data_IF_319325338770
#
_entry.id   IF_319325338770
#
_cell.length_a   1.000
_cell.length_b   1.000
_cell.length_c   1.000
_cell.angle_alpha   90.00
_cell.angle_beta   90.00
_cell.angle_gamma   90.00
#
_symmetry.space_group_name_H-M   'P 1'
#
loop_
_entity.id
_entity.type
_entity.pdbx_description
1 polymer ?
#
# COMPACT_ATOMS: atom_id res chain seq x y z
N UNK A 1 -22.56 57.77 -28.56
CA UNK A 1 -20.80 58.65 -28.16
C UNK A 1 -19.38 57.65 -27.55
N UNK A 2 -19.06 56.54 -28.96
CA UNK A 2 -17.65 56.90 -29.25
C UNK A 2 -17.01 56.31 -27.98
N UNK A 3 -16.01 55.46 -28.23
CA UNK A 3 -15.50 54.82 -29.06
C UNK A 3 -14.72 53.32 -28.73
N UNK A 4 -14.96 52.76 -29.80
CA UNK A 4 -13.84 51.73 -30.42
C UNK A 4 -12.17 51.82 -29.80
N UNK A 5 -11.71 50.85 -29.70
CA UNK A 5 -10.55 50.47 -29.99
C UNK A 5 -9.54 49.12 -29.83
N UNK A 6 -9.86 48.94 -31.02
CA UNK A 6 -9.00 47.29 -31.26
C UNK A 6 -7.75 47.30 -31.27
N UNK A 7 -6.95 46.60 -30.62
CA UNK A 7 -5.28 45.68 -30.90
C UNK A 7 -5.54 44.22 -31.15
N UNK A 8 -5.53 44.28 -32.56
CA UNK A 8 -4.69 42.89 -32.94
C UNK A 8 -3.59 42.38 -32.64
N UNK A 9 -3.40 41.23 -32.90
CA UNK A 9 -1.95 40.26 -33.57
C UNK A 9 -1.07 39.98 -32.03
N UNK A 10 -0.99 38.81 -32.29
CA UNK A 10 -0.04 37.92 -32.68
C UNK A 10 -0.26 36.26 -32.02
N UNK A 11 -0.22 35.73 -33.15
CA UNK A 11 0.14 34.35 -33.75
C UNK A 11 1.14 34.16 -33.94
N UNK A 12 1.73 33.05 -32.70
CA UNK A 12 3.23 32.48 -33.37
C UNK A 12 2.98 31.05 -33.44
N UNK A 13 3.14 30.51 -34.76
CA UNK A 13 3.39 29.02 -34.77
C UNK A 13 4.28 28.59 -34.52
N UNK A 14 4.10 27.58 -33.37
CA UNK A 14 5.64 26.68 -33.71
C UNK A 14 5.47 25.56 -34.25
N UNK A 15 5.57 25.18 -35.72
CA UNK A 15 6.17 24.06 -36.29
C UNK A 15 6.92 23.44 -35.82
N UNK A 16 6.64 22.16 -35.53
CA UNK A 16 7.85 21.06 -34.82
C UNK A 16 8.22 20.55 -36.24
N UNK A 17 9.61 20.42 -36.55
CA UNK A 17 10.22 19.73 -37.02
C UNK A 17 10.60 17.95 -36.62
N UNK A 18 9.85 17.33 -37.21
CA UNK A 18 10.29 15.86 -37.15
C UNK A 18 11.23 15.37 -37.93
N UNK A 19 12.65 15.34 -36.89
CA UNK A 19 13.18 14.43 -37.84
C UNK A 19 13.34 13.24 -38.26
N UNK A 20 13.24 12.66 -39.29
CA UNK A 20 14.06 11.29 -39.67
C UNK A 20 15.14 11.10 -39.11
N UNK A 21 15.55 9.82 -38.57
CA UNK A 21 16.81 9.15 -38.39
C UNK A 21 16.61 8.19 -39.15
N UNK A 22 17.47 7.98 -40.05
CA UNK A 22 17.89 7.14 -40.82
C UNK A 22 18.93 6.28 -40.34
N UNK A 23 18.73 4.87 -40.61
CA UNK A 23 19.15 3.51 -39.93
C UNK A 23 20.43 3.28 -39.99
N UNK A 24 21.45 3.40 -39.42
CA UNK A 24 23.24 3.40 -39.92
C UNK A 24 23.07 1.71 -39.92
N UNK A 25 24.17 1.37 -41.14
CA UNK A 25 24.62 0.04 -41.03
C UNK A 25 25.72 -0.08 -39.78
N UNK A 26 25.21 -1.65 -40.00
CA UNK A 26 25.88 -2.51 -38.63
C UNK A 26 27.20 -2.69 -39.68
N UNK A 27 28.83 -3.25 -38.84
CA UNK A 27 29.03 -4.21 -39.84
C UNK A 27 29.23 -5.35 -39.33
N UNK A 28 29.45 -6.38 -40.28
CA UNK A 28 29.66 -7.87 -40.04
C UNK A 28 30.86 -8.24 -38.97
N UNK A 29 30.16 -8.98 -38.14
CA UNK A 29 30.93 -9.94 -37.28
C UNK A 29 31.06 -11.29 -38.03
N UNK A 30 32.49 -11.50 -38.11
CA UNK A 30 33.14 -12.71 -39.05
C UNK A 30 32.73 -14.03 -37.77
N UNK A 31 32.24 -15.36 -38.49
CA UNK A 31 32.38 -16.78 -37.91
C UNK A 31 33.44 -17.30 -37.33
N UNK A 32 33.20 -17.36 -35.98
CA UNK A 32 34.43 -17.77 -34.97
C UNK A 32 34.31 -19.04 -35.24
N UNK A 33 35.42 -20.35 -35.80
CA UNK A 33 34.84 -21.83 -35.52
C UNK A 33 35.62 -21.79 -34.83
N UNK A 34 34.59 -23.27 -34.55
CA UNK A 34 34.55 -24.94 -33.41
C UNK A 34 35.58 -25.13 -33.32
N UNK A 35 36.08 -25.54 -32.67
CA UNK A 35 37.28 -26.69 -33.08
C UNK A 35 36.52 -27.98 -32.04
N UNK A 36 37.52 -28.86 -33.32
CA UNK A 36 37.06 -30.38 -33.42
C UNK A 36 36.85 -31.64 -32.61
N UNK A 37 35.93 -32.45 -32.37
CA UNK A 37 35.50 -33.31 -31.39
C UNK A 37 37.57 -34.79 -31.59
N UNK A 38 37.55 -35.29 -30.43
CA UNK A 38 38.35 -36.05 -30.44
C UNK A 38 37.41 -37.24 -29.49
N UNK A 39 37.97 -38.31 -30.00
CA UNK A 39 37.18 -39.85 -30.44
C UNK A 39 36.96 -40.60 -29.17
N UNK A 40 35.61 -41.36 -29.68
CA UNK A 40 35.03 -42.33 -28.86
C UNK A 40 35.90 -43.51 -28.66
N UNK A 41 36.35 -43.77 -26.83
CA UNK A 41 36.42 -45.44 -26.54
C UNK A 41 35.68 -46.13 -26.18
N UNK A 42 34.84 -46.96 -27.02
CA UNK A 42 34.61 -48.11 -26.46
C UNK A 42 34.75 -49.22 -25.41
N UNK A 43 34.45 -49.34 -24.42
CA UNK A 43 34.62 -50.46 -23.08
C UNK A 43 33.49 -51.10 -22.79
N UNK A 44 33.09 -52.46 -23.03
CA UNK A 44 32.49 -53.48 -23.03
C UNK A 44 31.29 -53.58 -21.71
N UNK A 45 30.24 -54.15 -22.09
CA UNK A 45 28.95 -54.29 -20.69
C UNK A 45 29.74 -55.34 -20.07
N UNK A 46 29.22 -55.23 -18.73
CA UNK A 46 29.40 -55.82 -17.82
C UNK A 46 27.83 -55.65 -16.92
N UNK A 47 27.43 -57.12 -16.22
CA UNK A 47 25.76 -57.32 -15.96
C UNK A 47 25.23 -56.76 -14.82
N UNK A 48 24.45 -55.77 -14.56
CA UNK A 48 23.99 -55.42 -13.09
C UNK A 48 23.83 -56.92 -12.28
N UNK A 49 23.96 -56.64 -11.53
CA UNK A 49 23.49 -57.46 -9.77
C UNK A 49 22.88 -56.92 -9.62
N UNK A 50 21.60 -57.50 -9.33
CA UNK A 50 19.89 -56.84 -8.63
C UNK A 50 20.58 -57.13 -7.13
N UNK A 51 20.67 -55.92 -6.69
CA UNK A 51 20.63 -55.54 -5.46
C UNK A 51 19.30 -54.94 -4.93
N UNK A 52 18.21 -55.40 -4.10
CA UNK A 52 17.71 -54.85 -3.46
C UNK A 52 17.49 -53.54 -2.53
N UNK A 53 17.23 -52.31 -2.99
CA UNK A 53 17.59 -51.27 -1.95
C UNK A 53 16.25 -51.40 -0.44
N UNK A 54 17.16 -52.11 0.80
CA UNK A 54 16.49 -51.74 1.20
C UNK A 54 15.88 -50.07 2.08
N UNK A 55 14.59 -49.84 2.06
CA UNK A 55 14.66 -48.26 1.95
C UNK A 55 14.12 -48.22 3.75
N UNK A 56 15.48 -47.60 4.03
CA UNK A 56 15.40 -47.08 5.17
C UNK A 56 15.02 -45.67 5.65
N UNK A 57 13.31 -45.86 5.79
CA UNK A 57 12.62 -44.55 5.90
C UNK A 57 13.24 -43.83 7.40
N UNK A 58 14.26 -42.83 6.66
CA UNK A 58 14.77 -42.12 7.55
C UNK A 58 13.55 -40.84 8.33
N UNK A 59 12.86 -41.28 9.43
CA UNK A 59 12.26 -39.93 9.37
C UNK A 59 12.56 -38.64 10.38
N UNK A 60 13.14 -38.33 9.53
CA UNK A 60 13.61 -36.80 9.48
C UNK A 60 12.27 -36.08 10.69
N UNK A 61 12.82 -35.96 11.88
CA UNK A 61 11.63 -35.28 12.75
C UNK A 61 12.60 -33.57 12.09
N UNK A 62 11.22 -32.78 11.32
CA UNK A 62 11.76 -31.54 11.18
C UNK A 62 12.19 -30.76 12.82
N UNK A 63 13.20 -30.63 12.53
CA UNK A 63 13.83 -30.00 13.77
C UNK A 63 12.63 -28.42 14.66
N UNK A 64 12.17 -28.73 15.58
CA UNK A 64 11.17 -27.39 15.94
C UNK A 64 11.44 -26.07 15.76
N UNK A 65 11.25 -25.37 14.46
CA UNK A 65 11.69 -24.24 14.67
C UNK A 65 11.84 -23.29 15.83
N UNK A 66 13.09 -23.10 16.33
CA UNK A 66 12.91 -21.93 17.96
C UNK A 66 11.78 -21.01 17.35
N UNK A 67 11.11 -20.76 18.74
CA UNK A 67 10.15 -19.63 18.37
C UNK A 67 10.53 -17.70 18.66
N UNK A 68 10.53 -17.39 17.78
CA UNK A 68 11.00 -16.06 17.41
C UNK A 68 10.30 -14.92 18.43
N UNK A 69 11.02 -14.35 19.53
CA UNK A 69 10.02 -13.07 20.36
C UNK A 69 10.93 -12.07 20.01
N UNK A 70 9.86 -10.75 19.59
CA UNK A 70 10.75 -9.63 19.48
C UNK A 70 9.48 -8.49 20.28
N UNK A 71 10.14 -7.56 21.14
CA UNK A 71 9.10 -6.83 22.14
C UNK A 71 9.62 -4.87 21.91
N UNK A 72 8.97 -4.44 21.71
CA UNK A 72 9.25 -2.90 21.79
C UNK A 72 8.67 -2.84 23.39
N UNK A 73 8.99 -1.72 23.65
CA UNK A 73 8.79 -1.37 25.54
C UNK A 73 8.92 -0.05 25.63
N UNK A 74 8.33 0.30 26.74
CA UNK A 74 8.11 1.60 27.28
C UNK A 74 7.44 2.83 26.38
N UNK A 75 6.96 2.19 25.04
CA UNK A 75 7.00 3.27 24.22
C UNK A 75 5.15 3.71 24.61
N UNK A 76 4.95 5.12 23.75
CA UNK A 76 3.33 5.61 23.79
C UNK A 76 2.32 4.67 22.70
N UNK A 77 2.12 3.26 22.89
CA UNK A 77 1.29 3.01 22.05
C UNK A 77 0.06 3.37 21.28
N UNK A 78 0.07 3.74 19.96
CA UNK A 78 -1.42 3.91 19.21
C UNK A 78 -1.78 3.00 18.59
N UNK A 79 -2.86 2.15 19.20
CA UNK A 79 -3.81 1.15 18.99
C UNK A 79 -4.36 1.56 17.77
N UNK A 80 -4.64 2.14 17.33
CA UNK A 80 -5.26 2.90 16.24
C UNK A 80 -7.02 2.90 16.37
N UNK A 81 -7.72 1.35 16.89
CA UNK A 81 -9.08 0.55 17.08
C UNK A 81 -9.18 0.61 18.37
N UNK A 82 -8.21 1.08 19.32
CA UNK A 82 -8.34 1.43 20.93
C UNK A 82 -7.98 2.86 21.57
N UNK A 83 -7.88 2.63 22.73
CA UNK A 83 -7.19 3.73 23.45
C UNK A 83 -5.67 3.74 23.28
N UNK A 84 -5.38 5.14 23.66
CA UNK A 84 -3.73 4.69 23.48
C UNK A 84 -2.98 4.67 25.14
N UNK A 85 -2.10 3.43 24.72
CA UNK A 85 -1.40 3.26 25.98
C UNK A 85 -0.19 3.82 26.23
N UNK A 86 0.52 4.83 27.67
CA UNK A 86 1.74 5.49 27.34
C UNK A 86 2.41 4.28 28.62
N UNK A 87 3.77 3.71 28.12
CA UNK A 87 4.82 2.82 28.95
C UNK A 87 4.58 1.74 28.49
N UNK A 88 3.64 1.80 27.44
CA UNK A 88 3.34 0.22 27.25
C UNK A 88 4.30 -0.58 26.04
N UNK A 89 4.21 -2.09 26.15
CA UNK A 89 4.89 -2.78 25.76
C UNK A 89 4.11 -3.61 24.55
N UNK A 90 4.48 -3.95 23.04
CA UNK A 90 3.98 -4.55 22.57
C UNK A 90 4.90 -6.08 22.34
N UNK A 91 4.49 -7.23 22.70
CA UNK A 91 5.11 -8.57 21.97
C UNK A 91 5.02 -8.98 21.18
N UNK A 92 5.67 -9.45 20.23
CA UNK A 92 5.55 -10.52 19.00
C UNK A 92 6.08 -11.77 19.32
N UNK A 93 5.25 -12.86 19.07
CA UNK A 93 5.98 -14.44 18.67
C UNK A 93 6.10 -14.64 17.29
N UNK A 94 6.69 -14.94 16.72
CA UNK A 94 7.04 -15.45 15.65
C UNK A 94 5.71 -14.68 14.40
N UNK A 95 5.70 -13.28 14.06
CA UNK A 95 5.41 -12.33 13.56
C UNK A 95 4.20 -12.03 14.03
N UNK A 96 3.67 -12.39 14.87
CA UNK A 96 2.12 -12.09 15.13
C UNK A 96 2.22 -11.43 17.06
N UNK A 97 1.47 -10.41 17.08
CA UNK A 97 1.31 -9.76 18.13
C UNK A 97 0.31 -10.29 19.38
N UNK A 98 1.76 -10.69 20.13
CA UNK A 98 0.73 -12.03 21.31
C UNK A 98 0.26 -11.20 22.25
N UNK A 99 0.49 -10.15 22.93
CA UNK A 99 0.14 -9.29 24.07
C UNK A 99 0.85 -7.80 24.27
N UNK A 100 -0.18 -7.07 24.00
CA UNK A 100 0.40 -5.53 24.43
C UNK A 100 -0.73 -5.34 25.61
N UNK A 101 0.19 -4.18 26.37
CA UNK A 101 0.00 -3.54 27.68
C UNK A 101 1.24 -3.22 28.15
N UNK A 102 0.89 -2.74 29.64
CA UNK A 102 1.90 -1.74 30.58
C UNK A 102 2.45 -2.99 31.46
N UNK A 103 1.86 -4.56 31.33
CA UNK A 103 2.37 -5.50 32.42
C UNK A 103 2.80 -6.30 31.70
N UNK A 104 3.48 -6.81 30.35
CA UNK A 104 3.64 -8.02 29.95
C UNK A 104 5.17 -8.24 29.85
N UNK A 105 5.36 -9.44 30.45
CA UNK A 105 6.15 -10.45 30.93
C UNK A 105 7.04 -11.06 29.75
N UNK A 106 8.16 -10.24 29.66
CA UNK A 106 9.25 -10.78 28.61
C UNK A 106 9.56 -12.37 28.84
N UNK A 107 9.33 -13.07 27.46
CA UNK A 107 10.41 -14.40 27.17
C UNK A 107 11.79 -14.38 27.52
N UNK A 108 12.69 -15.28 27.69
CA UNK A 108 13.82 -14.85 27.72
C UNK A 108 14.15 -15.89 26.18
N UNK A 109 15.32 -14.41 26.16
CA UNK A 109 15.80 -14.27 24.90
C UNK A 109 15.21 -13.60 23.69
N UNK A 110 14.05 -12.53 24.24
CA UNK A 110 13.26 -11.62 23.31
C UNK A 110 14.27 -10.69 22.82
N UNK A 111 13.98 -10.50 21.49
CA UNK A 111 14.69 -8.91 21.20
C UNK A 111 13.95 -8.13 21.37
N UNK A 112 14.91 -7.21 21.80
CA UNK A 112 13.89 -5.61 22.66
C UNK A 112 14.12 -4.64 21.98
N UNK A 113 13.35 -3.51 21.69
CA UNK A 113 13.17 -2.87 21.36
C UNK A 113 13.01 -1.65 22.09
N UNK A 114 13.56 -0.59 22.75
CA UNK A 114 13.36 0.11 23.67
C UNK A 114 12.77 1.53 22.88
N UNK A 115 11.96 1.76 23.33
CA UNK A 115 10.87 2.91 22.88
C UNK A 115 10.51 4.06 23.66
N UNK A 116 11.06 4.00 25.06
CA UNK A 116 11.07 5.01 26.17
C UNK A 116 11.04 6.41 24.95
N UNK A 117 10.10 7.49 25.60
CA UNK A 117 9.99 8.98 25.58
C UNK A 117 9.33 9.02 23.29
N UNK A 118 9.05 7.60 23.25
CA UNK A 118 8.82 7.21 21.48
C UNK A 118 7.55 6.72 21.30
N UNK A 119 6.69 7.21 20.13
CA UNK A 119 5.40 6.88 19.76
C UNK A 119 5.57 5.73 18.97
N UNK A 120 4.47 4.64 19.27
CA UNK A 120 4.58 3.33 18.49
C UNK A 120 3.17 3.35 18.12
N UNK A 121 3.00 3.17 16.51
CA UNK A 121 1.86 3.10 15.44
C UNK A 121 2.26 1.88 14.77
N UNK A 122 1.07 1.06 14.40
CA UNK A 122 0.75 0.56 13.66
C UNK A 122 1.35 0.30 12.05
N UNK A 123 2.03 -0.35 11.31
CA UNK A 123 2.82 0.18 10.24
C UNK A 123 1.71 1.01 9.10
N UNK A 124 2.34 1.63 8.29
CA UNK A 124 1.79 2.24 7.59
C UNK A 124 1.80 1.32 6.19
N UNK A 125 0.00 1.71 5.43
CA UNK A 125 -0.26 0.90 4.41
C UNK A 125 -0.37 1.77 2.95
N UNK A 126 0.21 1.41 2.32
CA UNK A 126 -0.11 2.22 0.68
C UNK A 126 -1.14 1.22 0.05
N UNK A 127 -1.74 2.06 -0.26
CA UNK A 127 -3.25 1.79 -0.66
C UNK A 127 -3.14 1.32 -2.41
N UNK A 128 -1.98 2.44 -2.67
CA UNK A 128 -1.44 2.83 -3.74
C UNK A 128 0.12 2.57 -3.70
N UNK A 129 0.90 1.54 -4.86
CA UNK A 129 2.28 1.40 -4.73
C UNK A 129 3.08 1.28 -5.56
N UNK A 130 3.47 1.94 -6.60
CA UNK A 130 4.71 1.61 -7.39
C UNK A 130 5.99 2.12 -7.22
N UNK A 131 6.86 0.92 -7.26
CA UNK A 131 8.59 1.36 -8.27
C UNK A 131 8.90 0.34 -6.03
N UNK A 132 8.38 -0.22 -5.22
CA UNK A 132 8.49 -0.62 -4.60
C UNK A 132 8.49 -1.99 -4.81
N UNK A 133 7.77 -2.92 -4.79
CA UNK A 133 7.89 -4.26 -5.56
C UNK A 133 7.34 -4.55 -6.84
N UNK A 134 7.11 -5.47 -7.62
CA UNK A 134 7.30 -5.93 -9.44
C UNK A 134 5.40 -5.72 -9.48
N UNK A 135 5.37 -5.34 -10.69
CA UNK A 135 3.76 -4.98 -11.34
C UNK A 135 2.97 -6.89 -10.74
N UNK A 136 3.80 -8.00 -10.64
CA UNK A 136 3.13 -9.53 -10.64
C UNK A 136 3.59 -10.38 -9.77
N UNK A 137 3.05 -10.91 -8.64
CA UNK A 137 3.80 -11.92 -7.93
C UNK A 137 5.14 -11.48 -7.27
N UNK A 138 4.45 -10.60 -6.17
CA UNK A 138 6.13 -9.86 -5.30
C UNK A 138 7.23 -10.31 -4.39
N UNK A 139 6.69 -12.21 -4.23
CA UNK A 139 7.33 -12.57 -4.32
C UNK A 139 9.08 -13.51 -4.97
N UNK A 140 8.31 -13.04 -6.21
CA UNK A 140 9.23 -13.59 -7.57
C UNK A 140 10.21 -11.94 -7.98
N UNK A 141 9.37 -10.99 -7.97
CA UNK A 141 9.88 -9.68 -8.61
C UNK A 141 10.05 -8.50 -7.89
N UNK A 142 9.77 -8.98 -6.74
CA UNK A 142 10.61 -7.98 -5.84
C UNK A 142 11.96 -7.75 -5.58
N UNK A 143 12.90 -6.93 -5.52
CA UNK A 143 13.57 -6.44 -5.10
C UNK A 143 14.18 -6.26 -3.63
N UNK A 144 14.63 -7.36 -2.74
CA UNK A 144 14.20 -7.44 -0.99
C UNK A 144 15.17 -6.30 -0.84
N UNK A 145 16.48 -6.20 -1.50
CA UNK A 145 17.42 -5.14 -0.90
C UNK A 145 17.85 -3.87 -1.69
N UNK A 146 16.41 -3.89 -2.67
CA UNK A 146 16.52 -2.52 -3.03
C UNK A 146 16.36 -1.11 -1.95
N UNK A 147 16.93 -0.10 -2.98
CA UNK A 147 16.84 1.47 -1.80
C UNK A 147 15.41 1.50 -2.02
N UNK A 148 14.78 1.33 -2.70
CA UNK A 148 13.08 1.87 -2.65
C UNK A 148 12.08 1.33 -1.56
N UNK A 149 12.44 -0.41 -1.64
CA UNK A 149 12.13 -0.77 -0.37
C UNK A 149 12.20 -0.40 0.70
N UNK A 150 13.76 0.21 0.74
CA UNK A 150 14.10 0.16 1.96
C UNK A 150 13.64 1.93 2.35
N UNK A 151 13.67 2.57 1.27
CA UNK A 151 13.53 4.09 1.98
C UNK A 151 12.05 4.48 2.27
N UNK A 152 10.51 2.99 1.02
CA UNK A 152 9.55 3.53 2.07
C UNK A 152 9.77 2.88 3.70
N UNK A 153 10.66 1.79 3.86
CA UNK A 153 10.20 1.59 5.39
C UNK A 153 11.07 2.56 6.11
N UNK A 154 11.84 3.45 5.86
CA UNK A 154 12.32 4.78 6.48
C UNK A 154 11.12 5.46 6.13
N UNK A 155 10.04 5.53 5.83
CA UNK A 155 8.94 6.28 5.63
C UNK A 155 7.89 5.50 6.46
N UNK A 156 8.12 4.44 7.35
CA UNK A 156 7.23 4.09 7.99
C UNK A 156 6.47 3.00 6.92
N UNK A 157 6.10 2.89 5.78
CA UNK A 157 5.40 1.95 5.17
C UNK A 157 5.86 0.34 5.30
N UNK A 158 4.87 -0.32 5.79
CA UNK A 158 4.88 -2.04 6.04
C UNK A 158 4.74 -3.06 4.84
N UNK A 159 3.63 -2.35 4.25
CA UNK A 159 2.61 -2.82 3.55
C UNK A 159 2.14 -2.03 2.67
N UNK A 160 1.88 -2.53 1.44
CA UNK A 160 1.42 -2.03 -0.15
C UNK A 160 1.00 -2.85 -0.73
N UNK A 161 0.02 -2.13 -1.55
CA UNK A 161 -0.65 -2.80 -3.01
C UNK A 161 0.21 -2.93 -4.09
N UNK A 162 1.21 -4.32 -4.46
CA UNK A 162 1.89 -4.75 -5.36
C UNK A 162 1.36 -4.88 -6.74
N UNK A 163 0.91 -4.41 -7.79
CA UNK A 163 0.13 -4.19 -9.01
C UNK A 163 -1.21 -4.83 -8.09
N UNK A 164 -1.77 -5.87 -8.50
CA UNK A 164 -2.95 -6.34 -7.83
C UNK A 164 -3.09 -7.59 -6.78
N UNK A 165 -1.61 -7.85 -5.93
CA UNK A 165 -1.48 -8.47 -4.39
C UNK A 165 -1.17 -7.23 -3.53
N UNK A 166 -1.44 -7.56 -2.26
CA UNK A 166 -1.29 -6.96 -1.19
C UNK A 166 0.21 -7.40 -0.80
N UNK A 167 1.21 -7.13 -0.53
CA UNK A 167 2.31 -6.98 -0.19
C UNK A 167 3.02 -6.69 0.85
N UNK A 168 3.98 -7.21 2.11
CA UNK A 168 4.70 -6.45 3.15
C UNK A 168 6.21 -5.99 2.47
N UNK A 169 6.75 -4.99 2.96
CA UNK A 169 7.90 -4.57 2.58
C UNK A 169 8.96 -5.68 3.43
N UNK A 170 9.42 -7.21 3.23
CA UNK A 170 9.88 -7.70 4.51
C UNK A 170 11.77 -7.63 3.66
N UNK A 171 12.38 -6.76 4.34
CA UNK A 171 13.99 -6.68 3.68
C UNK A 171 14.37 -7.44 3.88
N UNK A 172 15.14 -8.43 2.74
CA UNK A 172 15.99 -9.13 3.78
C UNK A 172 15.37 -10.29 2.77
N UNK A 173 14.17 -10.40 2.93
CA UNK A 173 13.82 -12.06 3.42
C UNK A 173 12.41 -11.61 1.75
N UNK A 174 11.88 -13.22 1.29
CA UNK A 174 10.59 -12.93 0.64
C UNK A 174 9.89 -13.72 1.65
N UNK A 175 10.06 -14.36 2.18
CA UNK A 175 9.18 -15.46 3.44
C UNK A 175 8.04 -14.18 4.23
N UNK A 176 6.79 -14.70 3.93
CA UNK A 176 5.40 -14.39 4.24
C UNK A 176 5.53 -12.66 3.84
N UNK A 177 5.99 -12.67 2.78
CA UNK A 177 5.85 -11.34 2.02
C UNK A 177 4.32 -10.71 1.35
N UNK A 178 3.60 -12.22 1.15
CA UNK A 178 2.63 -11.85 0.29
C UNK A 178 1.57 -12.09 1.24
N UNK A 179 0.30 -11.04 1.63
CA UNK A 179 -1.08 -10.99 2.58
C UNK A 179 -2.08 -11.25 1.93
N UNK A 180 -2.32 -10.99 0.93
CA UNK A 180 -3.80 -11.14 0.27
C UNK A 180 -3.10 -11.29 -1.43
N UNK A 181 -3.12 -12.46 -1.73
CA UNK A 181 -3.68 -12.24 -3.33
C UNK A 181 -4.54 -12.02 -4.22
N UNK A 182 -4.42 -11.30 -5.50
CA UNK A 182 -5.53 -10.60 -6.45
C UNK A 182 -6.22 -9.85 -5.27
N UNK A 183 -6.25 -8.68 -4.90
CA UNK A 183 -7.04 -7.89 -3.78
C UNK A 183 -8.15 -7.47 -4.28
N UNK A 184 -8.18 -7.18 -5.73
CA UNK A 184 -9.18 -6.78 -6.59
C UNK A 184 -9.89 -7.67 -7.69
N UNK A 185 -10.83 -7.20 -8.02
CA UNK A 185 -11.56 -7.45 -9.75
C UNK A 185 -11.63 -6.11 -9.97
N UNK A 186 -10.88 -6.12 -11.08
CA UNK A 186 -10.47 -4.80 -11.74
C UNK A 186 -11.99 -4.64 -12.68
N UNK A 187 -12.65 -3.51 -12.63
CA UNK A 187 -14.43 -3.27 -13.37
C UNK A 187 -14.12 -2.12 -14.00
N UNK A 188 -13.67 -2.36 -15.53
CA UNK A 188 -13.73 -1.32 -16.64
C UNK A 188 -14.77 -0.75 -16.23
N UNK A 189 -15.50 0.83 -16.32
CA UNK A 189 -16.19 1.83 -16.23
C UNK A 189 -16.32 2.66 -16.66
N UNK A 190 -16.95 3.08 -17.68
CA UNK A 190 -16.77 4.55 -18.36
C UNK A 190 -17.90 5.07 -18.98
N UNK A 191 -18.44 6.49 -18.36
CA UNK A 191 -19.51 7.19 -18.68
C UNK A 191 -20.03 6.83 -20.20
N UNK A 192 -18.56 7.38 -20.79
CA UNK A 192 -18.38 7.46 -21.76
C UNK A 192 -18.73 6.39 -23.27
N UNK A 193 -18.74 5.34 -22.65
CA UNK A 193 -19.00 4.02 -23.41
C UNK A 193 -20.28 3.45 -22.98
N UNK A 194 -21.26 3.57 -23.41
CA UNK A 194 -22.96 2.90 -23.08
C UNK A 194 -22.99 1.54 -23.18
N UNK A 195 -22.53 1.19 -24.42
CA UNK A 195 -22.65 -0.26 -24.55
C UNK A 195 -21.85 -1.13 -23.96
N UNK A 196 -20.38 -1.00 -23.31
CA UNK A 196 -19.63 -1.60 -22.44
C UNK A 196 -20.16 -1.71 -20.76
N UNK A 197 -21.21 -0.24 -20.67
CA UNK A 197 -21.91 -0.10 -19.19
C UNK A 197 -23.08 -1.54 -19.47
N UNK A 198 -23.77 -1.19 -20.69
CA UNK A 198 -24.92 -2.32 -20.41
C UNK A 198 -24.66 -3.64 -20.71
N UNK A 199 -23.44 -3.75 -21.37
CA UNK A 199 -23.00 -5.22 -21.13
C UNK A 199 -22.45 -5.91 -20.19
N UNK A 200 -21.84 -4.59 -19.13
CA UNK A 200 -21.52 -5.28 -17.73
C UNK A 200 -22.69 -5.55 -16.89
N UNK A 201 -23.76 -4.42 -16.73
CA UNK A 201 -25.27 -4.78 -16.10
C UNK A 201 -25.99 -5.96 -16.33
N UNK A 202 -25.54 -6.49 -17.83
CA UNK A 202 -26.29 -7.76 -18.28
C UNK A 202 -25.46 -8.56 -18.07
N UNK A 203 -23.90 -9.19 -18.03
CA UNK A 203 -23.46 -10.00 -17.38
C UNK A 203 -23.46 -9.91 -15.87
N UNK A 204 -23.25 -9.07 -14.79
CA UNK A 204 -23.77 -8.88 -13.56
C UNK A 204 -25.15 -9.44 -13.36
N UNK A 205 -26.16 -8.89 -13.98
CA UNK A 205 -27.29 -9.39 -14.21
C UNK A 205 -27.63 -11.35 -14.22
N UNK A 206 -27.44 -11.59 -15.09
CA UNK A 206 -27.08 -13.04 -15.68
C UNK A 206 -26.31 -13.92 -14.66
N UNK A 207 -25.13 -13.43 -14.16
CA UNK A 207 -24.55 -14.06 -12.56
C UNK A 207 -25.47 -14.14 -11.39
N UNK A 208 -26.18 -12.73 -11.10
CA UNK A 208 -27.07 -12.92 -9.96
C UNK A 208 -28.14 -13.72 -10.21
N UNK A 209 -28.73 -14.08 -11.68
CA UNK A 209 -29.56 -15.08 -11.71
C UNK A 209 -29.15 -16.53 -11.35
N UNK A 210 -28.10 -16.76 -12.32
CA UNK A 210 -27.32 -17.76 -11.69
C UNK A 210 -27.35 -18.31 -9.83
N UNK A 211 -26.56 -17.19 -9.59
CA UNK A 211 -26.58 -17.43 -7.97
C UNK A 211 -28.41 -17.64 -7.01
N UNK A 212 -29.54 -16.93 -7.44
CA UNK A 212 -30.76 -17.01 -7.63
C UNK A 212 -31.10 -18.84 -7.49
N UNK A 213 -30.64 -19.08 -8.81
CA UNK A 213 -30.89 -21.02 -9.61
C UNK A 213 -30.44 -21.33 -8.54
N UNK A 214 -29.33 -21.33 -8.27
CA UNK A 214 -28.26 -21.74 -7.34
C UNK A 214 -28.83 -22.03 -5.60
N UNK A 215 -28.95 -20.44 -5.09
CA UNK A 215 -30.32 -20.75 -3.55
C UNK A 215 -30.62 -21.73 -3.65
N UNK A 216 -32.11 -21.92 -5.23
CA UNK A 216 -33.01 -22.40 -5.11
C UNK A 216 -32.53 -24.03 -5.13
N UNK A 217 -31.65 -24.29 -5.99
CA UNK A 217 -31.43 -25.75 -6.27
C UNK A 217 -30.74 -26.50 -4.86
N UNK A 218 -30.09 -25.42 -3.86
CA UNK A 218 -29.47 -26.11 -2.45
C UNK A 218 -30.57 -25.93 -1.28
N UNK A 219 -31.77 -25.44 -1.69
CA UNK A 219 -33.20 -25.40 -0.57
C UNK A 219 -34.07 -26.58 -1.22
N UNK A 220 -33.82 -27.34 -2.81
CA UNK A 220 -34.71 -28.05 -2.74
C UNK A 220 -34.33 -29.30 -3.09
N UNK A 221 -32.95 -29.25 -2.60
CA UNK A 221 -31.70 -30.81 -2.83
C UNK A 221 -32.07 -30.98 -1.28
N UNK A 222 -32.66 -30.15 -0.49
CA UNK A 222 -32.76 -30.82 0.86
C UNK A 222 -34.57 -31.78 0.67
N UNK A 223 -35.25 -31.87 -0.18
CA UNK A 223 -36.62 -32.03 0.12
C UNK A 223 -37.08 -33.06 -1.18
N UNK A 224 -36.01 -32.51 -2.56
CA UNK A 224 -36.12 -32.93 -3.02
C UNK A 224 -35.19 -34.29 -4.37
N UNK A 225 -35.15 -35.68 -4.21
CA UNK A 225 -34.29 -36.37 -5.02
C UNK A 225 -33.87 -36.05 -6.21
N UNK A 226 -34.91 -35.54 -7.17
CA UNK A 226 -34.33 -35.19 -8.82
C UNK A 226 -34.01 -33.81 -8.74
N UNK A 227 -33.62 -32.99 -7.33
CA UNK A 227 -32.93 -31.50 -7.99
C UNK A 227 -31.74 -31.65 -8.76
N UNK A 228 -31.50 -30.81 -9.58
CA UNK A 228 -30.78 -30.67 -10.96
C UNK A 228 -29.74 -29.26 -10.85
N UNK A 229 -28.44 -29.63 -10.85
CA UNK A 229 -28.03 -28.23 -10.31
C UNK A 229 -28.05 -27.44 -11.55
N UNK A 230 -27.96 -25.51 -11.47
CA UNK A 230 -27.57 -24.88 -13.02
C UNK A 230 -26.64 -24.92 -13.24
N UNK A 231 -26.70 -24.75 -14.53
CA UNK A 231 -25.54 -25.29 -15.68
C UNK A 231 -24.02 -24.09 -15.05
N UNK A 232 -23.13 -24.60 -14.61
CA UNK A 232 -22.19 -23.47 -14.46
C UNK A 232 -21.04 -23.64 -15.26
N UNK A 233 -20.78 -24.74 -16.49
CA UNK A 233 -19.64 -24.77 -16.92
C UNK A 233 -19.43 -23.29 -18.12
N UNK A 234 -19.99 -22.04 -17.80
CA UNK A 234 -19.76 -20.75 -18.34
C UNK A 234 -19.68 -19.51 -17.45
N UNK A 235 -19.69 -20.42 -16.05
CA UNK A 235 -18.81 -19.37 -15.30
C UNK A 235 -17.23 -19.80 -15.33
N UNK A 236 -16.73 -18.73 -16.20
CA UNK A 236 -15.08 -18.58 -16.16
C UNK A 236 -15.22 -17.45 -16.30
N UNK A 237 -13.47 -17.37 -16.26
CA UNK A 237 -13.23 -15.84 -16.04
C UNK A 237 -13.83 -14.45 -15.59
N UNK A 238 -14.00 -13.85 -16.55
CA UNK A 238 -14.96 -12.25 -16.32
C UNK A 238 -15.97 -13.00 -15.27
N UNK A 239 -17.08 -13.90 -15.59
CA UNK A 239 -18.30 -14.67 -14.89
C UNK A 239 -17.31 -14.68 -13.79
N UNK A 240 -16.21 -15.80 -13.14
CA UNK A 240 -16.18 -15.80 -12.15
C UNK A 240 -15.64 -14.83 -11.21
N UNK A 241 -14.93 -13.77 -11.73
CA UNK A 241 -14.63 -12.36 -11.16
C UNK A 241 -16.52 -11.75 -10.63
N UNK A 242 -16.94 -12.03 -11.79
CA UNK A 242 -18.12 -11.57 -11.25
C UNK A 242 -18.94 -11.75 -9.94
N UNK A 243 -19.39 -13.66 -9.82
CA UNK A 243 -19.61 -14.21 -9.04
C UNK A 243 -18.91 -13.75 -8.13
N UNK A 244 -17.52 -14.03 -7.87
CA UNK A 244 -17.12 -13.31 -6.79
C UNK A 244 -17.02 -11.83 -5.97
N UNK A 245 -17.82 -11.21 -6.57
CA UNK A 245 -18.25 -9.71 -6.53
C UNK A 245 -19.33 -9.91 -5.74
N UNK A 246 -20.58 -10.67 -6.11
CA UNK A 246 -21.83 -10.75 -5.95
C UNK A 246 -22.02 -11.77 -4.42
N UNK A 247 -20.81 -12.65 -4.31
CA UNK A 247 -20.75 -13.57 -2.80
C UNK A 247 -20.05 -12.90 -1.91
N UNK A 248 -19.21 -11.43 -2.47
CA UNK A 248 -18.63 -11.05 -1.29
C UNK A 248 -17.11 -11.55 -1.29
N UNK A 249 -17.08 -12.66 -1.88
CA UNK A 249 -15.40 -13.16 -1.63
C UNK A 249 -14.55 -12.15 -2.19
N UNK A 250 -14.68 -10.96 -3.22
CA UNK A 250 -14.02 -10.12 -3.66
C UNK A 250 -14.13 -8.61 -3.49
N UNK A 251 -13.23 -7.51 -3.62
CA UNK A 251 -13.80 -6.33 -3.79
C UNK A 251 -13.63 -5.78 -5.42
N UNK A 252 -14.36 -5.34 -5.80
CA UNK A 252 -14.45 -4.35 -7.01
C UNK A 252 -13.50 -3.23 -7.13
N UNK A 253 -12.54 -2.78 -8.10
CA UNK A 253 -11.75 -1.81 -8.00
C UNK A 253 -11.91 -1.32 -9.24
N UNK A 254 -12.41 0.09 -9.56
CA UNK A 254 -12.47 1.66 -10.59
C UNK A 254 -12.09 2.38 -10.35
N UNK A 255 -11.53 3.36 -11.28
CA UNK A 255 -11.17 4.65 -11.28
C UNK A 255 -12.87 5.74 -11.76
N UNK A 256 -13.21 6.29 -10.57
CA UNK A 256 -13.82 7.30 -11.00
C UNK A 256 -13.69 8.71 -10.05
N UNK A 257 -14.30 9.62 -10.71
CA UNK A 257 -13.37 10.98 -10.71
C UNK A 257 -14.33 12.30 -10.37
N UNK A 258 -15.44 12.14 -11.29
CA UNK A 258 -16.52 13.33 -11.39
C UNK A 258 -18.00 12.33 -10.74
N UNK A 259 -18.86 13.72 -10.24
CA UNK A 259 -20.03 13.81 -9.46
C UNK A 259 -20.79 12.67 -10.46
N UNK A 260 -20.75 12.34 -11.50
CA UNK A 260 -21.72 11.50 -12.54
C UNK A 260 -20.93 10.31 -12.80
N UNK A 261 -19.51 9.76 -13.01
CA UNK A 261 -19.43 8.51 -12.34
C UNK A 261 -19.28 7.75 -11.14
N UNK A 262 -18.98 8.61 -10.06
CA UNK A 262 -19.44 8.37 -8.93
C UNK A 262 -20.84 7.55 -8.27
N UNK A 263 -21.63 8.48 -9.03
CA UNK A 263 -23.07 8.50 -8.70
C UNK A 263 -23.46 7.42 -9.39
N UNK A 264 -22.82 7.06 -10.63
CA UNK A 264 -23.14 5.51 -11.58
C UNK A 264 -22.52 4.49 -10.98
N UNK A 265 -21.29 4.42 -10.38
CA UNK A 265 -20.77 3.27 -9.72
C UNK A 265 -21.51 3.23 -7.96
N UNK A 266 -21.85 3.84 -7.66
CA UNK A 266 -22.66 3.70 -6.26
C UNK A 266 -23.97 3.28 -6.49
N UNK A 267 -24.55 3.09 -7.72
CA UNK A 267 -26.12 2.68 -8.09
C UNK A 267 -25.57 1.00 -8.49
N UNK A 268 -24.38 1.34 -9.41
CA UNK A 268 -24.37 -0.06 -9.63
C UNK A 268 -23.96 -1.24 -8.27
N UNK A 269 -23.27 -0.73 -7.19
CA UNK A 269 -22.93 -1.73 -5.83
C UNK A 269 -23.92 -1.83 -5.08
N UNK A 270 -25.22 -0.96 -5.23
CA UNK A 270 -26.13 -0.67 -4.40
C UNK A 270 -26.68 -2.13 -5.00
N UNK A 271 -27.31 -1.74 -6.31
CA UNK A 271 -27.76 -2.53 -6.83
C UNK A 271 -27.50 -3.83 -7.21
N UNK A 272 -26.39 -4.23 -7.01
CA UNK A 272 -25.87 -5.33 -7.22
C UNK A 272 -25.32 -5.95 -5.70
N UNK A 273 -24.96 -5.41 -4.84
CA UNK A 273 -24.70 -5.79 -3.58
C UNK A 273 -23.29 -5.97 -3.30
N UNK A 274 -22.27 -5.57 -4.06
CA UNK A 274 -21.12 -5.64 -3.89
C UNK A 274 -19.77 -4.45 -3.59
N UNK A 275 -18.79 -4.69 -2.69
CA UNK A 275 -18.37 -3.97 -2.14
C UNK A 275 -17.31 -3.12 -3.21
N UNK A 276 -17.04 -1.83 -3.68
CA UNK A 276 -16.34 -1.29 -4.86
C UNK A 276 -15.63 -0.14 -4.08
N UNK A 277 -14.23 -0.25 -4.46
CA UNK A 277 -13.17 0.75 -4.25
C UNK A 277 -12.84 1.34 -5.56
N UNK A 278 -13.21 3.13 -5.20
CA UNK A 278 -13.09 4.03 -5.87
C UNK A 278 -11.67 4.23 -6.13
N UNK A 279 -10.93 4.77 -6.87
CA UNK A 279 -9.86 5.42 -7.05
C UNK A 279 -9.88 6.59 -7.77
N UNK A 280 -9.30 7.99 -7.21
CA UNK A 280 -9.31 9.09 -7.99
C UNK A 280 -10.56 9.64 -6.96
N UNK A 281 -11.93 9.84 -6.95
CA UNK A 281 -13.21 9.99 -6.65
C UNK A 281 -12.73 11.95 -5.76
N UNK A 282 -12.03 12.75 -6.82
CA UNK A 282 -11.57 14.38 -6.32
C UNK A 282 -13.13 14.97 -6.35
N UNK A 283 -14.61 14.67 -7.25
CA UNK A 283 -15.19 15.10 -6.70
C UNK A 283 -16.42 14.76 -5.89
N UNK A 284 -15.76 13.62 -4.97
CA UNK A 284 -16.34 12.96 -3.99
C UNK A 284 -17.37 14.02 -2.96
N UNK A 285 -16.67 14.69 -2.81
CA UNK A 285 -17.60 16.06 -1.91
C UNK A 285 -19.11 16.32 -2.02
N UNK A 286 -19.13 16.32 -3.34
CA UNK A 286 -20.31 16.56 -3.99
C UNK A 286 -21.53 15.18 -3.81
N UNK A 287 -20.98 14.25 -3.47
CA UNK A 287 -21.87 12.92 -3.54
C UNK A 287 -21.45 11.73 -2.42
N UNK A 288 -21.41 13.02 -1.42
CA UNK A 288 -20.56 11.90 -0.42
C UNK A 288 -21.71 11.14 0.50
N UNK A 289 -22.83 11.52 0.57
CA UNK A 289 -23.94 10.51 1.22
C UNK A 289 -24.49 9.41 -0.03
N UNK A 290 -23.94 9.55 -1.04
CA UNK A 290 -24.71 8.51 -1.59
C UNK A 290 -23.40 7.76 -1.56
N UNK A 291 -22.28 7.97 -1.50
CA UNK A 291 -21.14 7.00 -1.83
C UNK A 291 -21.35 6.19 -0.22
N UNK A 292 -21.20 6.84 0.72
CA UNK A 292 -21.58 6.37 1.98
C UNK A 292 -23.00 5.36 2.20
N UNK A 293 -23.84 5.93 1.75
CA UNK A 293 -25.30 4.70 1.66
C UNK A 293 -24.80 3.35 0.63
N UNK A 294 -24.20 3.55 -0.52
CA UNK A 294 -23.73 2.53 -1.07
C UNK A 294 -22.41 1.49 -0.30
N UNK A 295 -22.25 2.12 0.52
CA UNK A 295 -20.50 1.51 1.29
C UNK A 295 -19.70 1.40 0.47
N UNK A 296 -19.61 2.46 -0.33
CA UNK A 296 -18.66 2.86 -1.36
C UNK A 296 -16.66 3.59 -0.41
N UNK A 297 -16.22 2.06 -0.86
CA UNK A 297 -14.35 2.64 -0.31
C UNK A 297 -13.60 3.75 -1.11
N UNK A 298 -13.17 4.43 -0.77
CA UNK A 298 -12.10 5.13 -1.46
C UNK A 298 -10.47 5.23 -1.37
N UNK A 299 -9.92 5.41 -2.66
CA UNK A 299 -8.58 6.05 -2.45
C UNK A 299 -8.52 7.02 -2.84
N UNK A 300 -7.74 8.45 -2.07
CA UNK A 300 -8.12 9.20 -2.52
C UNK A 300 -6.60 10.43 -2.35
N UNK A 301 -6.35 11.39 -2.75
CA UNK A 301 -4.93 12.32 -3.14
C UNK A 301 -5.37 13.76 -2.19
N UNK A 302 -5.69 13.59 -1.28
CA UNK A 302 -6.13 15.14 -0.54
C UNK A 302 -5.43 16.31 -1.13
N UNK A 303 -4.30 16.71 -1.61
CA UNK A 303 -3.63 17.82 -2.04
C UNK A 303 -3.78 18.22 -3.72
N UNK A 304 -4.39 16.77 -4.60
CA UNK A 304 -4.85 16.93 -5.70
C UNK A 304 -5.67 17.65 -6.34
N UNK A 305 -5.32 18.53 -6.88
CA UNK A 305 -5.91 19.97 -7.44
C UNK A 305 -6.39 19.62 -8.94
N UNK A 306 -7.82 20.10 -9.23
CA UNK A 306 -8.51 20.12 -10.40
C UNK A 306 -9.43 21.31 -9.83
N UNK A 307 -9.10 22.06 -11.43
CA UNK A 307 -10.05 23.25 -11.04
C UNK A 307 -11.67 23.18 -11.64
N UNK A 308 -11.87 24.13 -11.29
CA UNK A 308 -13.65 24.22 -11.09
C UNK A 308 -13.70 23.73 -12.98
N UNK A 309 -15.15 23.06 -13.64
CA UNK A 309 -15.45 23.39 -14.54
C UNK A 309 -16.89 24.67 -15.00
N UNK A 310 -16.20 26.14 -14.93
CA UNK A 310 -17.04 27.05 -15.10
C UNK A 310 -18.30 27.25 -15.71
N UNK A 311 -17.96 25.66 -17.00
CA UNK A 311 -19.28 25.92 -17.83
C UNK A 311 -20.13 24.59 -17.17
N UNK A 312 -19.98 24.35 -16.15
CA UNK A 312 -21.02 22.84 -15.53
C UNK A 312 -21.69 23.56 -14.82
N UNK A 313 -23.13 23.24 -14.51
CA UNK A 313 -24.20 24.07 -13.97
C UNK A 313 -24.23 23.30 -13.09
N UNK A 314 -23.10 22.96 -12.27
CA UNK A 314 -23.23 22.05 -11.08
C UNK A 314 -21.77 22.24 -10.13
N UNK A 315 -22.08 22.21 -9.12
CA UNK A 315 -20.32 22.34 -8.43
C UNK A 315 -19.08 20.94 -8.49
N UNK A 316 -18.27 21.65 -9.38
CA UNK A 316 -16.91 20.67 -9.75
C UNK A 316 -15.92 20.54 -9.25
N UNK A 317 -14.45 20.26 -9.58
CA UNK A 317 -13.32 20.21 -9.07
C UNK A 317 -12.93 19.43 -7.62
N UNK A 318 -11.92 19.71 -7.19
CA UNK A 318 -11.31 18.97 -6.42
C UNK A 318 -11.32 20.54 -5.08
N UNK A 319 -11.25 19.81 -3.74
CA UNK A 319 -12.34 20.46 -2.68
C UNK A 319 -10.86 19.93 -1.61
N UNK A 320 -9.84 20.29 -0.64
CA UNK A 320 -9.25 19.89 0.48
C UNK A 320 -10.11 19.19 1.65
N UNK A 321 -11.18 19.52 1.61
CA UNK A 321 -12.11 19.17 2.34
C UNK A 321 -13.20 17.66 2.17
N UNK A 322 -12.62 17.49 0.96
CA UNK A 322 -13.13 15.66 0.23
C UNK A 322 -13.14 14.64 1.32
N UNK A 323 -11.69 14.92 1.56
CA UNK A 323 -11.32 13.78 2.69
C UNK A 323 -12.74 13.83 4.64
N UNK A 324 -12.88 15.04 4.74
CA UNK A 324 -13.51 14.90 5.52
C UNK A 324 -14.92 14.49 4.82
N UNK A 325 -15.75 15.74 4.44
CA UNK A 325 -17.21 15.33 4.04
C UNK A 325 -17.29 13.71 3.20
N UNK A 326 -16.57 12.89 2.81
CA UNK A 326 -16.72 11.24 2.47
C UNK A 326 -16.53 10.52 3.94
N UNK A 327 -15.55 11.12 4.73
CA UNK A 327 -15.18 10.81 6.03
C UNK A 327 -16.84 10.63 6.78
N UNK A 328 -17.65 11.84 7.15
CA UNK A 328 -18.74 12.34 7.74
C UNK A 328 -19.35 11.48 7.23
N UNK A 329 -19.94 11.12 5.57
CA UNK A 329 -21.12 10.51 4.72
C UNK A 329 -21.08 8.60 5.18
N UNK A 330 -19.76 8.37 5.82
CA UNK A 330 -19.03 7.26 6.20
C UNK A 330 -18.43 6.27 5.28
N UNK A 331 -17.54 6.92 4.64
CA UNK A 331 -17.34 6.25 3.39
C UNK A 331 -16.11 6.14 3.79
N UNK A 332 -15.54 4.78 4.14
CA UNK A 332 -14.20 4.14 4.46
C UNK A 332 -13.01 4.71 3.67
N UNK A 333 -12.20 5.44 3.35
CA UNK A 333 -10.79 6.16 3.21
C UNK A 333 -9.61 5.74 3.12
N UNK A 334 -9.14 5.12 2.07
CA UNK A 334 -7.64 5.28 2.06
C UNK A 334 -7.25 6.33 1.95
N UNK A 335 -5.64 7.16 2.43
CA UNK A 335 -5.29 8.35 1.53
C UNK A 335 -3.79 7.86 1.12
N UNK A 336 -3.38 8.42 -0.45
CA UNK A 336 -2.25 7.96 -1.21
C UNK A 336 -1.74 9.80 -1.76
N UNK A 337 -0.05 9.91 -1.75
CA UNK A 337 0.10 11.17 -2.11
C UNK A 337 -0.34 10.88 -3.92
N UNK A 338 -0.31 12.21 -4.54
CA UNK A 338 -0.56 12.42 -6.02
C UNK A 338 0.37 11.77 -6.64
N UNK A 339 1.46 11.51 -6.43
CA UNK A 339 2.78 9.90 -7.06
C UNK A 339 2.73 9.54 -5.82
N UNK A 340 1.77 8.30 -5.89
CA UNK A 340 2.15 6.52 -5.65
C UNK A 340 2.93 6.13 -5.99
N UNK A 341 4.04 6.63 -5.81
CA UNK A 341 5.31 6.22 -6.16
C UNK A 341 6.57 6.12 -4.91
N UNK A 342 7.48 5.49 -4.95
CA UNK A 342 8.64 5.98 -4.39
C UNK A 342 9.64 6.54 -5.69
N UNK A 343 9.68 8.02 -5.19
CA UNK A 343 10.72 8.80 -5.87
C UNK A 343 12.11 9.30 -5.96
N UNK A 344 13.29 8.82 -6.02
CA UNK A 344 14.75 9.08 -5.60
C UNK A 344 14.87 10.06 -6.24
N UNK A 345 14.18 10.60 -7.33
CA UNK A 345 14.27 11.77 -8.18
C UNK A 345 13.45 12.56 -8.22
N UNK A 346 13.63 14.17 -7.75
CA UNK A 346 12.41 15.14 -8.19
C UNK A 346 12.09 16.08 -6.66
N UNK A 347 10.48 16.50 -6.72
CA UNK A 347 10.37 17.21 -5.85
C UNK A 347 9.62 16.44 -4.82
N UNK A 348 11.06 16.75 -3.42
CA UNK A 348 9.71 15.59 -1.97
C UNK A 348 9.26 16.32 -1.71
N UNK A 349 8.26 15.59 -0.91
CA UNK A 349 6.41 15.80 -0.06
C UNK A 349 5.39 15.43 -1.24
N UNK A 350 5.78 14.57 -2.17
CA UNK A 350 4.77 14.89 -3.29
C UNK A 350 5.14 12.90 -3.49
N UNK A 351 5.18 12.39 -2.91
CA UNK A 351 5.66 10.76 -2.96
C UNK A 351 5.33 10.07 -2.50
N UNK A 352 5.29 8.69 -2.06
CA UNK A 352 5.18 7.66 -1.34
C UNK A 352 5.85 8.09 -0.19
N UNK A 353 6.98 8.34 0.06
CA UNK A 353 7.93 8.43 1.20
C UNK A 353 6.95 9.38 2.24
N UNK A 354 5.92 10.01 1.54
CA UNK A 354 5.29 11.55 2.67
C UNK A 354 3.95 10.97 2.86
N UNK A 355 3.58 9.81 2.80
CA UNK A 355 2.12 9.10 2.95
C UNK A 355 2.01 9.83 4.14
N UNK A 356 2.55 10.24 5.26
CA UNK A 356 1.87 10.56 6.75
C UNK A 356 1.71 12.50 6.25
N UNK A 357 2.44 12.54 5.62
CA UNK A 357 2.38 14.34 5.06
C UNK A 357 1.23 14.50 4.68
N UNK A 358 1.00 13.80 3.29
CA UNK A 358 -0.49 13.05 2.50
C UNK A 358 -2.00 13.42 4.05
N UNK A 359 -1.59 12.56 4.88
CA UNK A 359 -2.57 12.38 5.83
C UNK A 359 -2.74 13.91 6.39
N UNK A 360 -1.60 14.27 6.80
CA UNK A 360 -1.34 15.28 7.59
C UNK A 360 -2.47 16.82 7.07
N UNK A 361 -1.99 16.93 5.70
CA UNK A 361 -2.93 17.64 4.79
C UNK A 361 -4.58 17.48 5.01
N UNK A 362 -4.92 16.29 4.79
CA UNK A 362 -6.68 15.74 4.79
C UNK A 362 -6.91 15.85 6.66
N UNK A 363 -5.99 16.81 7.15
CA UNK A 363 -6.19 17.30 8.66
C UNK A 363 -6.41 18.80 8.38
N UNK A 364 -5.80 19.44 7.93
CA UNK A 364 -6.01 20.76 7.02
C UNK A 364 -7.06 21.18 6.33
N UNK A 365 -8.01 19.82 5.75
CA UNK A 365 -9.01 19.75 5.23
C UNK A 365 -10.33 19.94 6.11
N UNK A 366 -9.87 19.64 7.45
CA UNK A 366 -11.19 19.59 8.54
C UNK A 366 -11.33 17.87 8.86
N UNK A 367 -10.42 16.82 8.51
CA UNK A 367 -10.36 15.80 9.18
C UNK A 367 -9.92 15.76 9.99
N UNK A 368 -10.28 14.56 10.83
CA UNK A 368 -9.77 14.59 12.48
C UNK A 368 -8.86 14.11 12.15
N UNK A 369 -7.63 13.93 13.33
CA UNK A 369 -6.12 13.78 13.29
C UNK A 369 -6.20 12.06 13.54
N UNK A 370 -7.03 11.53 14.39
CA UNK A 370 -7.40 10.18 14.32
C UNK A 370 -8.18 9.43 13.05
N UNK A 371 -8.80 10.20 12.66
CA UNK A 371 -9.34 9.55 11.31
C UNK A 371 -8.57 9.32 9.98
N UNK A 372 -7.69 10.51 9.93
CA UNK A 372 -6.38 11.02 9.36
C UNK A 372 -5.36 9.54 9.38
N UNK A 373 -5.21 9.07 10.80
CA UNK A 373 -4.16 7.94 11.07
C UNK A 373 -4.67 6.84 10.57
N UNK A 374 -5.77 6.72 10.47
CA UNK A 374 -6.78 5.64 10.55
C UNK A 374 -6.45 5.35 8.94
N UNK A 375 -6.72 6.31 8.00
CA UNK A 375 -7.11 6.85 6.25
C UNK A 375 -5.13 5.98 5.96
N UNK A 376 -4.50 5.95 6.60
CA UNK A 376 -3.08 5.58 6.36
C UNK A 376 -2.92 4.14 7.32
N UNK A 377 -3.55 3.61 7.73
CA UNK A 377 -3.17 2.21 8.53
C UNK A 377 -4.57 1.30 8.28
N UNK A 378 -5.60 1.68 9.57
CA UNK A 378 -6.58 0.51 9.60
C UNK A 378 -7.84 0.69 8.13
N UNK A 379 -8.25 2.04 8.22
CA UNK A 379 -9.22 1.85 6.71
C UNK A 379 -8.55 1.51 5.51
N UNK A 380 -6.99 1.97 5.38
CA UNK A 380 -6.32 1.41 4.36
C UNK A 380 -6.23 -0.18 4.03
N UNK A 381 -6.04 -0.70 5.34
CA UNK A 381 -6.23 -2.11 5.31
C UNK A 381 -7.50 -2.70 4.78
N UNK A 382 -8.89 -1.99 5.51
CA UNK A 382 -10.28 -2.32 4.77
C UNK A 382 -10.54 -2.01 3.59
N UNK A 383 -9.83 -0.61 2.97
CA UNK A 383 -9.58 -0.67 1.65
C UNK A 383 -9.06 -2.09 0.85
N UNK A 384 -8.07 -2.49 0.90
CA UNK A 384 -7.17 -3.71 0.93
C UNK A 384 -8.03 -4.86 0.83
N UNK A 385 -9.03 -5.31 1.97
CA UNK A 385 -9.60 -6.59 2.58
C UNK A 385 -8.69 -7.11 3.28
N UNK A 386 -7.79 -6.66 3.95
CA UNK A 386 -6.59 -7.26 4.58
C UNK A 386 -6.31 -6.58 6.40
N UNK A 387 -7.59 -5.95 6.66
CA UNK A 387 -7.96 -5.36 8.24
C UNK A 387 -7.88 -6.42 9.01
N UNK A 388 -8.03 -8.19 9.15
CA UNK A 388 -8.16 -9.14 10.17
C UNK A 388 -6.58 -9.35 10.04
N UNK A 389 -5.52 -8.84 9.64
CA UNK A 389 -3.99 -8.96 9.36
C UNK A 389 -3.18 -8.27 10.28
N UNK A 390 -3.30 -6.97 9.28
CA UNK A 390 -3.11 -5.60 9.63
C UNK A 390 -3.58 -4.25 9.70
N UNK A 391 -2.68 -3.04 10.06
CA UNK A 391 -3.29 -1.98 9.99
C UNK A 391 -4.23 -1.34 11.53
N UNK A 392 -3.79 -2.58 12.58
CA UNK A 392 -3.86 -1.76 14.31
C UNK A 392 -3.20 -2.87 14.95
N UNK A 393 -2.76 -2.41 16.16
CA UNK A 393 -2.01 -3.46 17.30
C UNK A 393 -2.96 -3.53 17.96
N UNK A 394 -3.28 -4.98 17.58
CA UNK A 394 -4.48 -6.00 18.21
C UNK A 394 -3.65 -6.98 18.34
N UNK A 395 -3.67 -7.91 19.26
CA UNK A 395 -3.78 -9.24 19.74
C UNK A 395 -4.03 -10.23 18.61
N UNK A 396 -3.51 -10.84 17.90
CA UNK A 396 -3.43 -11.50 16.71
C UNK A 396 -3.20 -11.45 15.55
N UNK A 397 -3.14 -10.08 15.64
CA UNK A 397 -2.37 -9.36 14.00
C UNK A 397 -0.92 -9.73 13.51
N UNK A 398 -0.45 -9.22 12.83
CA UNK A 398 0.96 -9.21 12.11
C UNK A 398 1.13 -8.54 13.24
N UNK A 399 2.61 -8.44 13.34
CA UNK A 399 3.38 -7.57 14.24
C UNK A 399 4.07 -6.82 13.24
N UNK A 400 3.43 -5.83 12.59
CA UNK A 400 3.89 -4.79 11.75
C UNK A 400 3.74 -3.19 12.71
N UNK A 401 5.08 -2.72 13.09
CA UNK A 401 5.35 -1.69 13.92
C UNK A 401 6.04 -0.60 13.34
N UNK A 402 5.54 0.74 13.84
CA UNK A 402 6.45 1.88 13.41
C UNK A 402 6.96 2.53 14.72
N UNK A 403 8.10 2.83 14.91
CA UNK A 403 8.08 3.44 16.27
C UNK A 403 8.76 4.50 15.69
N UNK A 404 8.23 5.82 16.16
CA UNK A 404 9.03 7.15 15.90
C UNK A 404 9.31 8.57 17.35
N UNK A 405 9.76 9.52 16.74
CA UNK A 405 10.41 10.19 17.88
C UNK A 405 9.32 11.54 17.98
N UNK A 406 7.75 11.34 17.82
CA UNK A 406 6.96 12.24 17.41
C UNK A 406 5.71 11.96 16.88
N UNK A 407 4.58 12.76 16.83
CA UNK A 407 3.40 12.32 16.24
C UNK A 407 3.54 12.03 14.84
N UNK A 408 2.96 11.17 14.43
CA UNK A 408 3.30 10.50 13.12
C UNK A 408 2.55 11.31 11.82
N UNK A 409 1.98 12.29 12.17
CA UNK A 409 1.67 13.44 11.07
C UNK A 409 1.87 14.44 11.56
N UNK A 410 2.93 15.55 11.85
CA UNK A 410 3.79 15.97 12.40
C UNK A 410 4.54 15.54 11.51
N UNK A 411 5.29 16.80 10.29
CA UNK A 411 6.55 16.98 9.40
C UNK A 411 7.72 16.88 10.12
N UNK A 412 7.67 17.27 11.12
CA UNK A 412 9.39 16.71 11.42
C UNK A 412 9.34 15.32 12.34
N UNK A 413 8.67 14.40 12.49
CA UNK A 413 9.10 13.16 12.98
C UNK A 413 9.49 12.65 12.30
N UNK A 414 10.48 11.90 12.75
CA UNK A 414 11.50 10.93 11.96
C UNK A 414 10.57 9.36 12.12
N UNK A 415 10.86 8.40 11.55
CA UNK A 415 10.99 7.08 11.83
C UNK A 415 12.51 6.60 12.55
N UNK A 416 12.36 5.78 13.51
CA UNK A 416 13.51 5.35 14.57
C UNK A 416 13.60 3.56 13.93
N UNK A 417 12.38 3.11 14.02
CA UNK A 417 12.32 1.64 13.52
C UNK A 417 11.03 1.65 12.89
N UNK A 418 11.29 0.56 11.86
CA UNK A 418 9.61 -0.03 10.91
C UNK A 418 10.20 -1.72 11.50
N UNK A 419 9.41 -2.45 11.87
CA UNK A 419 9.50 -3.81 12.19
C UNK A 419 8.23 -4.41 10.88
N UNK A 420 8.85 -5.42 10.57
CA UNK A 420 7.90 -5.86 9.73
C UNK A 420 8.02 -7.82 10.13
N UNK A 421 6.35 -8.09 10.46
CA UNK A 421 6.15 -9.83 10.83
C UNK A 421 7.08 -9.87 12.14
N UNK A 422 7.35 -8.78 13.21
CA UNK A 422 7.86 -8.49 14.40
C UNK A 422 9.43 -8.94 13.78
N UNK A 423 10.15 -8.87 12.86
CA UNK A 423 11.56 -8.15 12.49
C UNK A 423 11.89 -6.69 12.28
N UNK A 424 12.95 -6.28 12.69
CA UNK A 424 13.34 -5.24 12.36
C UNK A 424 13.62 -5.16 11.22
N UNK A 425 12.90 -4.52 10.41
CA UNK A 425 13.71 -4.06 8.82
C UNK A 425 14.24 -2.75 8.46
N UNK A 426 13.79 -1.84 9.44
CA UNK A 426 14.44 -0.43 9.10
C UNK A 426 15.00 -0.15 10.50
N UNK A 427 16.42 -0.05 10.92
CA UNK A 427 16.86 0.94 12.29
C UNK A 427 17.37 2.56 11.71
N UNK A 428 17.01 3.26 11.79
CA UNK A 428 17.82 4.55 11.43
C UNK A 428 19.06 4.60 12.02
N UNK A 429 19.81 4.39 13.11
CA UNK A 429 20.78 4.16 13.42
C UNK A 429 22.07 3.42 12.94
N UNK A 430 21.16 2.28 12.67
CA UNK A 430 22.55 1.30 11.65
C UNK A 430 22.25 1.65 10.22
N UNK A 431 21.25 2.67 9.64
CA UNK A 431 21.80 3.04 8.26
C UNK A 431 22.24 3.37 7.30
N UNK A 432 23.25 2.60 6.79
CA UNK A 432 24.04 3.25 5.79
C UNK A 432 23.81 4.07 5.02
N UNK A 433 22.08 4.43 4.58
CA UNK A 433 22.10 5.11 3.55
C UNK A 433 22.22 6.75 3.29
N UNK A 434 22.82 7.20 5.29
CA UNK A 434 23.00 8.45 5.72
C UNK A 434 24.00 8.54 6.38
N UNK A 435 25.32 7.38 5.80
CA UNK A 435 26.54 7.63 5.95
C UNK A 435 26.99 8.07 5.30
N UNK A 436 27.26 8.74 3.79
CA UNK A 436 27.76 10.02 3.36
C UNK A 436 28.07 11.11 3.77
N UNK A 437 26.59 11.09 4.84
CA UNK A 437 26.38 12.92 5.63
C UNK A 437 26.61 12.60 6.62
N UNK A 438 26.78 11.69 7.36
CA UNK A 438 27.54 11.74 8.64
C UNK A 438 28.96 11.77 9.09
N UNK A 439 29.46 12.85 9.56
CA UNK A 439 30.51 13.21 10.30
C UNK A 439 31.80 12.08 10.67
N UNK A 440 32.33 11.73 10.04
CA UNK A 440 33.96 11.14 9.88
C UNK A 440 34.99 10.77 10.66
N UNK A 441 34.62 10.88 12.04
CA UNK A 441 36.03 10.99 13.06
C UNK A 441 35.64 11.05 14.78
N UNK A 442 36.44 11.01 15.39
CA UNK A 442 36.45 10.92 16.78
C UNK A 442 35.37 11.92 17.58
N UNK A 443 34.52 12.98 16.96
CA UNK A 443 33.91 13.98 17.03
C UNK A 443 32.68 13.36 17.66
N UNK A 444 31.95 13.45 19.10
CA UNK A 444 31.29 13.61 19.40
C UNK A 444 30.05 14.12 18.47
N UNK A 445 29.40 13.18 17.72
CA UNK A 445 28.39 13.41 16.83
C UNK A 445 27.13 14.40 17.56
N UNK A 446 26.78 15.44 17.78
CA UNK A 446 25.72 15.90 18.20
C UNK A 446 24.23 14.88 17.99
N UNK A 447 23.72 14.96 19.09
CA UNK A 447 22.44 13.75 19.01
C UNK A 447 21.19 13.87 17.69
N UNK A 448 22.07 15.58 17.34
CA UNK A 448 20.74 15.72 16.15
C UNK A 448 21.24 16.06 14.75
N UNK A 449 22.92 15.71 14.56
CA UNK A 449 23.30 15.33 13.10
C UNK A 449 22.58 14.06 12.84
N UNK A 450 21.68 13.30 12.83
CA UNK A 450 20.96 12.45 12.07
C UNK A 450 19.67 12.62 11.69
N UNK A 451 19.27 13.84 12.41
CA UNK A 451 18.13 14.50 12.36
C UNK A 451 18.36 15.86 10.70
N UNK A 452 17.76 15.29 9.81
CA UNK A 452 18.40 16.14 8.41
C UNK A 452 16.44 16.66 8.22
N UNK A 453 15.90 17.53 7.99
CA UNK A 453 16.52 18.95 8.34
C UNK A 453 16.37 18.89 10.07
N UNK A 454 17.17 19.35 10.32
CA UNK A 454 17.63 19.61 12.23
C UNK A 454 16.26 19.65 12.67
N UNK A 455 15.66 19.40 13.87
CA UNK A 455 14.61 19.44 14.54
C UNK A 455 14.96 20.85 15.45
N UNK A 456 13.93 21.40 14.96
CA UNK A 456 13.83 22.85 16.25
C UNK A 456 13.22 22.21 17.05
N UNK A 457 13.78 22.08 18.19
CA UNK A 457 13.17 21.95 19.75
C UNK A 457 11.41 22.75 19.46
N UNK A 458 10.34 22.56 19.83
CA UNK A 458 9.16 22.87 19.56
C UNK A 458 9.01 24.37 20.42
N UNK A 459 8.75 25.51 20.41
CA UNK A 459 8.47 26.04 21.17
C UNK A 459 8.19 26.24 22.71
N UNK A 460 8.37 25.50 23.27
CA UNK A 460 7.85 25.44 24.85
C UNK A 460 9.48 25.64 25.68
N UNK A 461 10.45 25.37 25.10
CA UNK A 461 11.89 25.95 25.24
C UNK A 461 13.38 26.06 24.13
N UNK A 462 12.82 27.32 24.48
CA UNK A 462 13.90 27.65 23.92
C UNK A 462 15.02 28.19 24.95
N UNK A 463 16.01 26.87 25.28
CA UNK A 463 17.02 26.80 25.61
C UNK A 463 17.78 28.08 25.86
N UNK A 464 18.66 28.75 27.05
CA UNK A 464 19.32 29.69 27.36
C UNK A 464 20.21 29.75 26.97
N UNK A 465 20.69 28.89 26.77
CA UNK A 465 22.13 28.58 25.91
C UNK A 465 22.13 29.29 24.30
N UNK A 466 21.38 29.30 23.69
CA UNK A 466 20.81 29.87 22.16
C UNK A 466 21.41 31.28 22.06
N UNK A 467 20.73 31.90 23.26
CA UNK A 467 21.10 33.41 23.56
C UNK A 467 22.31 33.33 23.90
N UNK A 468 23.42 33.04 24.38
CA UNK A 468 24.61 33.07 24.65
C UNK A 468 25.94 33.03 23.60
N UNK A 469 25.79 32.63 22.33
CA UNK A 469 26.59 32.51 21.10
C UNK A 469 26.16 33.71 20.14
N UNK A 470 24.95 34.66 20.59
CA UNK A 470 24.32 35.81 19.53
C UNK A 470 24.95 37.31 20.04
N UNK A 471 25.60 37.44 21.41
CA UNK A 471 26.28 38.75 21.84
C UNK A 471 27.28 38.85 22.14
N UNK A 472 28.02 38.66 21.46
CA UNK A 472 29.91 39.57 21.57
C UNK A 472 30.21 39.39 19.75
N UNK A 473 30.05 40.67 19.01
CA UNK A 473 30.20 41.17 18.19
C UNK A 473 29.84 42.85 18.06
N UNK A 474 30.55 43.37 18.43
CA UNK A 474 30.81 44.63 17.51
C UNK A 474 32.02 45.29 17.97
#
# INVERSE_FOLDING_TARGET
>A
MTALRACLFWAASLASAAALAQPGSQPATEPVTQPASAPTTTRAASTPTTTTPTTTTTTTQAAKEKDRFLAVINGRVHTVTGPVLDRATVLSKNGIIAAIGPEVVLPPECEVVDAAGLEVYPGLIAALAGGIHGATNPQDTSNVYGLNMLVALAGGITTALAGNDVAKLTFGTVEDMVVKPAAYVSLSYSTYKPLERAQLRADLERVRTYLRELQKYEREKATKKDAKPPDKDWIKDKFENYRKLLTHEAIAATGAQSTHELREIADLASTYDFTVVVRGAYEGWTVAPILGRAGVRAVISPREKHEPDEQANRPTGSTIENAHLLRDAGVTLAIVPQTATITLWGLAGRDLLQLNLEAAFAVRGGLSGADALRAITIDAARVLGVDDRVGSLEVGKDADIVVCDGDLLHYMTLVRYTIVNGRVAYDKAKESLYAHIRPTGQREVPQFDDQWPRRLEWPGEITTEARRHGGDER
#
